data_IF_681945817304
#
_entry.id   IF_681945817304
#
_cell.length_a   1.000
_cell.length_b   1.000
_cell.length_c   1.000
_cell.angle_alpha   90.00
_cell.angle_beta   90.00
_cell.angle_gamma   90.00
#
_symmetry.space_group_name_H-M   'P 1'
#
loop_
_entity.id
_entity.type
_entity.pdbx_description
1 polymer ?
#
# COMPACT_ATOMS: atom_id res chain seq x y z
N UNK A 1 0.18 -18.55 29.92
CA UNK A 1 0.54 -18.09 28.77
C UNK A 1 -0.40 -16.69 28.60
N UNK A 2 0.20 -15.30 28.06
CA UNK A 2 -1.10 -14.05 28.39
C UNK A 2 -0.27 -13.54 27.12
N UNK A 3 -1.24 -13.66 26.41
CA UNK A 3 -1.20 -13.36 24.91
C UNK A 3 -1.01 -11.58 25.23
N UNK A 4 -0.05 -10.94 25.42
CA UNK A 4 0.54 -10.08 25.29
C UNK A 4 0.34 -9.11 23.93
N UNK A 5 -0.87 -8.79 23.13
CA UNK A 5 -1.09 -8.39 21.89
C UNK A 5 -0.78 -7.12 22.54
N UNK A 6 0.31 -6.41 22.50
CA UNK A 6 0.38 -4.62 21.86
C UNK A 6 -0.18 -4.74 20.87
N UNK A 7 -1.14 -3.99 20.58
CA UNK A 7 -1.82 -3.36 19.67
C UNK A 7 -1.43 -2.55 18.71
N UNK A 8 -0.35 -1.99 18.73
CA UNK A 8 0.83 -0.78 17.97
C UNK A 8 0.66 -1.37 17.00
N UNK A 9 -0.58 -0.87 15.72
CA UNK A 9 -0.30 -0.70 14.85
C UNK A 9 0.98 0.11 13.99
N UNK A 10 1.11 -0.70 13.24
CA UNK A 10 3.16 -0.14 12.19
C UNK A 10 2.75 0.52 11.86
N UNK A 11 3.25 2.06 11.57
CA UNK A 11 2.74 3.23 10.13
C UNK A 11 3.02 2.63 9.24
N UNK A 12 2.27 3.03 8.45
CA UNK A 12 2.85 3.05 6.32
C UNK A 12 4.09 3.20 6.16
N UNK A 13 4.78 2.70 5.38
CA UNK A 13 5.85 3.23 5.07
C UNK A 13 5.85 4.95 4.08
N UNK A 14 6.89 5.40 3.88
CA UNK A 14 6.27 6.60 3.77
C UNK A 14 5.93 7.75 4.03
N UNK A 15 5.30 7.64 5.85
CA UNK A 15 4.21 8.99 6.40
C UNK A 15 5.26 8.97 7.62
N UNK A 16 4.71 10.54 7.75
CA UNK A 16 5.56 11.13 8.81
C UNK A 16 6.10 10.08 10.06
N UNK A 17 4.90 9.17 10.56
CA UNK A 17 5.54 8.02 11.70
C UNK A 17 6.53 7.12 11.22
N UNK A 18 7.06 6.79 9.84
CA UNK A 18 7.60 5.89 9.23
C UNK A 18 8.38 6.14 7.75
N UNK A 19 8.92 7.13 7.93
CA UNK A 19 9.52 7.55 6.40
C UNK A 19 10.38 6.66 5.46
N UNK A 20 10.36 6.74 4.72
CA UNK A 20 10.89 5.70 3.64
C UNK A 20 12.77 6.21 3.88
N UNK A 21 13.59 4.93 3.95
CA UNK A 21 15.03 4.63 4.28
C UNK A 21 15.69 4.76 3.25
N UNK A 22 16.22 5.26 2.51
CA UNK A 22 17.62 4.66 1.36
C UNK A 22 18.92 5.53 1.18
N UNK A 23 19.79 4.88 0.88
CA UNK A 23 20.97 4.70 0.83
C UNK A 23 21.58 4.68 -0.52
N UNK A 24 22.52 5.75 -0.62
CA UNK A 24 22.84 6.01 -2.40
C UNK A 24 24.29 5.92 -1.98
N UNK A 25 25.26 6.08 -3.65
CA UNK A 25 26.18 6.20 -3.53
C UNK A 25 26.95 7.27 -3.84
N UNK A 26 26.11 7.87 -4.75
CA UNK A 26 26.48 8.86 -5.53
C UNK A 26 25.30 10.40 -5.56
N UNK A 27 25.57 11.34 -5.44
CA UNK A 27 25.04 12.46 -5.64
C UNK A 27 23.95 12.55 -6.80
N UNK A 28 24.31 12.08 -7.56
CA UNK A 28 23.13 12.09 -8.98
C UNK A 28 21.94 11.63 -8.29
N UNK A 29 22.44 10.07 -7.87
CA UNK A 29 21.35 8.89 -7.16
C UNK A 29 20.35 9.58 -6.86
N UNK A 30 21.38 10.44 -5.67
CA UNK A 30 20.45 11.10 -4.38
C UNK A 30 19.34 12.12 -5.31
N UNK A 31 19.93 13.15 -6.27
CA UNK A 31 18.59 13.50 -6.97
C UNK A 31 17.63 13.02 -7.12
N UNK A 32 18.02 12.21 -8.49
CA UNK A 32 16.96 11.51 -9.12
C UNK A 32 16.10 11.07 -8.08
N UNK A 33 16.54 10.05 -7.37
CA UNK A 33 15.45 9.69 -5.75
C UNK A 33 14.96 10.48 -5.00
N UNK A 34 15.21 11.88 -4.82
CA UNK A 34 14.88 13.01 -4.51
C UNK A 34 13.41 13.47 -5.00
N UNK A 35 13.86 13.44 -6.59
CA UNK A 35 12.69 13.97 -7.27
C UNK A 35 11.22 12.90 -7.14
N UNK A 36 11.90 11.78 -7.14
CA UNK A 36 10.37 10.94 -6.89
C UNK A 36 9.79 10.70 -5.39
N UNK A 37 10.45 10.86 -4.58
CA UNK A 37 9.50 11.07 -3.18
C UNK A 37 9.48 12.58 -2.99
N UNK A 38 9.34 13.21 -3.84
CA UNK A 38 8.67 14.42 -3.79
C UNK A 38 7.65 14.71 -4.73
N UNK A 39 7.83 13.90 -6.13
CA UNK A 39 6.94 14.02 -6.75
C UNK A 39 5.46 13.12 -6.54
N UNK A 40 5.53 11.66 -5.53
CA UNK A 40 4.82 10.97 -4.97
C UNK A 40 4.08 11.32 -3.56
N UNK A 41 4.48 12.61 -3.08
CA UNK A 41 4.56 12.88 -1.52
C UNK A 41 4.70 12.63 -0.15
N UNK A 42 5.88 11.59 -0.41
CA UNK A 42 6.33 10.59 0.44
C UNK A 42 7.32 11.43 1.60
N UNK A 43 7.52 10.70 3.00
CA UNK A 43 8.09 11.01 3.31
C UNK A 43 9.27 9.96 3.55
N UNK A 44 10.76 10.50 3.17
CA UNK A 44 11.75 9.78 3.16
C UNK A 44 13.23 10.70 4.37
N UNK A 45 14.08 9.48 3.81
CA UNK A 45 15.48 10.24 4.86
C UNK A 45 16.76 9.61 3.59
N UNK A 46 17.28 10.44 2.80
CA UNK A 46 18.48 9.36 1.73
C UNK A 46 19.79 9.68 2.31
N UNK A 47 20.32 8.63 2.76
CA UNK A 47 21.78 8.93 3.54
C UNK A 47 22.67 8.72 2.22
N UNK A 48 23.43 9.42 2.11
CA UNK A 48 24.66 9.34 1.15
C UNK A 48 25.97 8.85 1.70
N UNK A 49 26.37 7.65 1.06
CA UNK A 49 27.40 6.50 1.80
C UNK A 49 27.91 6.15 0.50
N UNK A 50 29.41 6.42 0.34
CA UNK A 50 29.72 5.89 -1.06
C UNK A 50 30.17 4.50 -0.47
N UNK A 51 30.66 4.38 0.76
CA UNK A 51 31.51 2.91 0.54
C UNK A 51 30.47 1.43 1.01
N UNK A 52 29.03 1.78 1.30
CA UNK A 52 28.14 1.02 1.30
C UNK A 52 27.20 0.80 0.28
N UNK A 53 26.91 -0.75 0.41
CA UNK A 53 25.69 -1.28 -0.67
C UNK A 53 24.18 -0.38 -0.57
N UNK A 54 24.20 0.15 -2.21
CA UNK A 54 23.04 0.94 -1.91
C UNK A 54 21.68 -0.15 -1.48
N UNK A 55 21.03 0.63 -0.72
CA UNK A 55 19.31 0.10 -0.41
C UNK A 55 18.42 1.05 -0.71
N UNK A 56 17.89 0.67 -1.73
CA UNK A 56 16.72 1.31 -2.43
C UNK A 56 15.38 0.69 -2.26
N UNK A 57 15.30 -0.62 -1.30
CA UNK A 57 14.25 -1.35 -0.93
C UNK A 57 13.01 -0.50 -0.54
N UNK A 58 13.35 -0.07 0.16
CA UNK A 58 11.91 0.78 0.39
C UNK A 58 11.20 1.80 -0.60
N UNK A 59 12.42 2.25 -1.52
CA UNK A 59 11.53 2.29 -2.25
C UNK A 59 11.18 2.10 -3.81
N UNK A 60 11.38 0.67 -3.65
CA UNK A 60 10.63 -0.37 -4.53
C UNK A 60 9.29 -0.72 -4.16
N UNK A 61 9.41 -1.05 -2.35
CA UNK A 61 8.26 -1.10 -1.91
C UNK A 61 7.37 -0.30 -2.17
N UNK A 62 7.63 1.18 -2.29
CA UNK A 62 6.69 1.94 -2.19
C UNK A 62 6.54 1.88 -3.84
N UNK A 63 6.76 1.96 -4.88
CA UNK A 63 6.33 1.96 -6.25
C UNK A 63 5.31 0.40 -6.29
N UNK A 64 5.89 -1.05 -5.76
CA UNK A 64 5.18 -2.17 -5.96
C UNK A 64 4.15 -2.30 -4.80
N UNK A 65 4.04 -1.11 -4.26
CA UNK A 65 2.25 -1.19 -3.55
C UNK A 65 1.24 -1.62 -3.94
N UNK A 66 0.96 -2.68 -3.48
CA UNK A 66 -0.75 -3.43 -4.08
C UNK A 66 -1.90 -2.39 -3.84
N UNK A 67 -2.36 -1.52 -4.98
CA UNK A 67 -3.24 -1.04 -4.81
C UNK A 67 -4.52 -2.08 -4.35
N UNK A 68 -5.46 -1.34 -2.99
CA UNK A 68 -6.96 -2.10 -2.64
C UNK A 68 -7.70 -2.47 -4.01
N UNK A 69 -7.84 -3.27 -4.84
CA UNK A 69 -8.87 -3.89 -5.74
C UNK A 69 -10.17 -3.04 -4.74
N UNK A 70 -10.83 -2.11 -5.08
CA UNK A 70 -12.30 -2.12 -5.18
C UNK A 70 -13.13 -3.15 -5.89
N UNK A 71 -13.91 -4.10 -4.59
CA UNK A 71 -14.53 -5.33 -5.44
C UNK A 71 -15.78 -4.46 -5.65
N UNK A 72 -16.46 -4.54 -6.88
CA UNK A 72 -17.95 -4.62 -7.13
C UNK A 72 -18.78 -5.25 -6.39
N UNK A 73 -19.97 -3.91 -5.99
CA UNK A 73 -21.17 -4.45 -4.93
C UNK A 73 -21.33 -5.44 -5.49
N UNK A 74 -21.66 -7.11 -4.93
CA UNK A 74 -22.03 -7.64 -5.02
C UNK A 74 -23.73 -8.19 -4.99
N UNK A 75 -24.38 -8.54 -5.81
CA UNK A 75 -25.66 -8.47 -5.29
C UNK A 75 -26.13 -8.86 -4.27
N UNK A 76 -26.68 -8.37 -3.06
CA UNK A 76 -27.11 -8.91 -2.14
C UNK A 76 -28.27 -10.05 -1.85
N UNK A 77 -28.13 -10.79 -1.58
CA UNK A 77 -28.84 -12.51 -1.06
C UNK A 77 -30.22 -12.24 -1.03
N UNK A 78 -30.52 -10.55 -0.06
CA UNK A 78 -31.96 -10.43 -0.31
C UNK A 78 -32.65 -9.59 -0.99
N UNK A 79 -31.63 -9.08 -2.17
CA UNK A 79 -32.19 -7.87 -3.32
C UNK A 79 -33.05 -8.49 -4.22
N UNK A 80 -33.63 -7.54 -4.66
CA UNK A 80 -34.14 -8.02 -5.86
C UNK A 80 -33.14 -8.52 -7.22
N UNK A 81 -33.45 -9.79 -7.83
CA UNK A 81 -32.70 -10.57 -8.02
C UNK A 81 -32.94 -9.61 -9.96
N UNK A 82 -31.55 -9.30 -10.40
CA UNK A 82 -31.31 -8.84 -11.61
C UNK A 82 -31.62 -9.51 -12.82
N UNK A 83 -32.10 -10.65 -12.50
CA UNK A 83 -32.90 -11.57 -13.69
C UNK A 83 -34.23 -11.03 -14.27
N UNK A 84 -34.66 -9.88 -13.48
CA UNK A 84 -35.99 -9.44 -13.72
C UNK A 84 -37.55 -10.25 -13.16
N UNK A 85 -36.89 -11.22 -12.34
CA UNK A 85 -37.88 -12.47 -11.89
C UNK A 85 -38.62 -11.50 -10.63
N UNK A 86 -38.57 -10.09 -10.08
CA UNK A 86 -38.95 -10.10 -9.33
C UNK A 86 -38.85 -10.38 -7.68
N UNK A 87 -38.17 -11.73 -7.53
CA UNK A 87 -37.93 -12.41 -6.51
C UNK A 87 -36.40 -11.94 -5.71
N UNK A 88 -36.55 -12.71 -4.62
CA UNK A 88 -35.03 -12.19 -3.95
C UNK A 88 -33.89 -12.70 -4.44
N UNK A 89 -32.78 -12.66 -4.66
CA UNK A 89 -31.64 -13.28 -5.02
C UNK A 89 -31.49 -14.69 -4.69
N UNK A 90 -31.39 -14.69 -3.46
CA UNK A 90 -31.06 -16.18 -2.67
C UNK A 90 -32.17 -17.18 -3.14
N UNK A 91 -33.54 -16.50 -3.72
CA UNK A 91 -34.84 -17.35 -4.19
C UNK A 91 -34.61 -18.00 -5.70
N UNK A 92 -33.84 -16.75 -6.29
CA UNK A 92 -33.62 -16.84 -7.85
C UNK A 92 -32.52 -17.22 -8.37
N UNK A 93 -31.93 -16.34 -8.72
CA UNK A 93 -30.29 -16.69 -9.34
C UNK A 93 -29.62 -17.45 -8.34
N UNK A 94 -29.51 -16.91 -7.09
CA UNK A 94 -28.36 -17.15 -6.24
C UNK A 94 -28.71 -18.36 -5.29
N UNK A 95 -29.73 -19.33 -6.13
CA UNK A 95 -29.82 -20.64 -5.20
C UNK A 95 -28.98 -21.38 -5.00
#
# INVERSE_FOLDING_TARGET
MEKIFNGQKTAKLGTAKNPAAVNVQTHERLEEIESIFQEKGWKYTIGLEPEKEEDILDLEILLHSPKSKIAEKKVGRNEPCPCGSGNKYKKCCGK
#
